data_IF_843774659108
#
_entry.id   IF_843774659108
#
_cell.length_a   1.000
_cell.length_b   1.000
_cell.length_c   1.000
_cell.angle_alpha   90.00
_cell.angle_beta   90.00
_cell.angle_gamma   90.00
#
_symmetry.space_group_name_H-M   'P 1'
#
loop_
_entity.id
_entity.type
_entity.pdbx_description
1 polymer ?
#
# COMPACT_ATOMS: atom_id res chain seq x y z
N UNK A 1 -0.99 -7.12 13.83
CA UNK A 1 -0.10 -6.05 14.98
C UNK A 1 -0.51 -5.31 14.87
N UNK A 2 0.03 -3.99 14.46
CA UNK A 2 0.03 -2.49 14.89
C UNK A 2 -1.90 -2.29 14.95
N UNK A 3 -1.99 -2.37 14.38
CA UNK A 3 -3.60 -2.07 14.23
C UNK A 3 -4.37 -3.10 14.67
N UNK A 4 -4.05 -4.24 15.28
CA UNK A 4 -4.58 -4.73 16.33
C UNK A 4 -4.36 -4.34 17.89
N UNK A 5 -3.00 -3.91 17.96
CA UNK A 5 -3.11 -3.28 19.03
C UNK A 5 -3.73 -1.44 19.27
N UNK A 6 -3.83 -0.94 18.01
CA UNK A 6 -4.28 0.10 18.24
C UNK A 6 -5.93 -0.54 18.68
N UNK A 7 -6.36 -1.31 17.77
CA UNK A 7 -8.31 -1.61 18.58
C UNK A 7 -7.98 -1.96 19.57
N UNK A 8 -7.30 -2.46 20.29
CA UNK A 8 -7.16 -3.02 21.72
C UNK A 8 -7.03 -1.52 23.08
N UNK A 9 -6.28 -1.31 22.37
CA UNK A 9 -5.98 0.09 23.32
C UNK A 9 -6.88 1.40 22.98
N UNK A 10 -7.34 1.48 21.40
CA UNK A 10 -8.29 2.74 21.82
C UNK A 10 -9.62 2.08 21.29
N UNK A 11 -10.37 1.57 22.22
CA UNK A 11 -11.20 0.59 22.44
C UNK A 11 -12.97 1.58 21.74
N UNK A 12 -13.04 2.78 21.93
CA UNK A 12 -13.60 3.65 20.87
C UNK A 12 -13.91 3.36 19.15
N UNK A 13 -12.61 3.21 19.13
CA UNK A 13 -12.43 3.13 17.44
C UNK A 13 -13.12 1.93 16.79
N UNK A 14 -13.88 1.85 15.66
CA UNK A 14 -14.23 0.82 14.71
C UNK A 14 -13.53 0.68 13.51
N UNK A 15 -12.82 1.75 13.51
CA UNK A 15 -11.99 1.47 12.12
C UNK A 15 -10.57 1.84 12.76
N UNK A 16 -9.56 1.55 12.22
CA UNK A 16 -8.09 2.26 12.19
C UNK A 16 -7.12 2.28 10.77
N UNK A 17 -6.94 3.33 10.99
CA UNK A 17 -5.91 3.99 9.80
C UNK A 17 -4.79 3.96 10.60
N UNK A 18 -3.66 3.39 9.65
CA UNK A 18 -2.17 3.34 9.71
C UNK A 18 -1.52 3.44 8.56
N UNK A 19 -0.42 4.20 8.36
CA UNK A 19 0.20 3.88 6.93
C UNK A 19 1.78 2.59 6.98
N UNK A 20 1.71 2.26 6.07
CA UNK A 20 3.13 1.03 6.24
C UNK A 20 4.23 2.79 5.56
N UNK A 21 5.19 2.87 6.65
CA UNK A 21 6.51 3.60 5.99
C UNK A 21 7.78 2.91 5.53
N UNK A 22 7.96 1.64 5.80
CA UNK A 22 8.72 0.58 5.95
C UNK A 22 8.46 -0.17 4.90
N UNK A 23 9.28 0.35 3.08
CA UNK A 23 8.93 -0.99 2.10
C UNK A 23 9.03 -2.63 2.37
N UNK A 24 10.48 -2.76 4.04
CA UNK A 24 10.97 -3.83 3.79
C UNK A 24 10.34 -4.40 4.91
N UNK A 25 9.33 -4.15 5.61
CA UNK A 25 8.52 -4.26 7.12
C UNK A 25 8.79 -5.82 6.98
N UNK A 26 9.38 -6.56 7.56
CA UNK A 26 9.01 -7.98 8.40
C UNK A 26 9.02 -8.14 9.82
N UNK A 27 8.64 -9.09 10.27
CA UNK A 27 8.78 -9.82 11.43
C UNK A 27 8.55 -11.57 11.53
N UNK A 28 9.86 -11.75 11.66
CA UNK A 28 10.40 -13.05 11.35
C UNK A 28 10.20 -13.87 12.78
N UNK A 29 10.10 -15.12 12.39
CA UNK A 29 9.50 -16.14 13.38
C UNK A 29 10.84 -16.00 14.84
N UNK A 30 10.71 -15.80 15.72
CA UNK A 30 10.94 -16.21 16.69
C UNK A 30 11.23 -15.33 18.01
N UNK A 31 12.57 -14.56 18.56
CA UNK A 31 12.50 -13.36 19.17
C UNK A 31 11.71 -12.14 18.82
N UNK A 32 11.09 -11.58 19.66
CA UNK A 32 10.24 -10.27 18.98
C UNK A 32 10.95 -8.89 20.17
N UNK A 33 11.55 -8.30 19.45
CA UNK A 33 12.91 -6.99 20.03
C UNK A 33 11.86 -6.23 19.93
N UNK A 34 12.13 -4.89 20.29
CA UNK A 34 11.99 -3.58 20.75
C UNK A 34 12.41 -2.65 19.11
N UNK A 35 13.68 -3.47 18.64
CA UNK A 35 14.09 -2.99 17.39
C UNK A 35 13.32 -3.40 16.20
N UNK A 36 12.78 -4.55 16.82
CA UNK A 36 11.41 -5.13 15.21
C UNK A 36 10.17 -4.16 15.14
N UNK A 37 10.00 -3.86 16.70
CA UNK A 37 9.05 -3.15 16.31
C UNK A 37 9.56 -1.60 15.61
N UNK A 38 10.49 -1.18 16.34
CA UNK A 38 10.59 0.06 15.75
C UNK A 38 11.09 0.49 13.82
N UNK A 39 11.85 -0.94 13.55
CA UNK A 39 11.80 -1.35 12.25
C UNK A 39 10.58 -0.97 11.23
N UNK A 40 9.40 -1.62 11.66
CA UNK A 40 8.72 -1.83 11.13
C UNK A 40 7.58 -0.75 11.05
N UNK A 41 7.75 0.00 12.28
CA UNK A 41 6.67 1.58 12.61
C UNK A 41 7.29 2.13 12.38
N UNK A 42 8.38 3.38 11.69
CA UNK A 42 9.62 3.70 11.59
C UNK A 42 9.05 5.19 12.80
N UNK A 43 8.14 6.01 12.48
CA UNK A 43 7.61 6.49 13.28
C UNK A 43 7.65 6.37 14.78
N UNK A 44 8.41 7.37 15.37
CA UNK A 44 8.84 6.80 16.90
C UNK A 44 7.58 7.77 18.05
N UNK A 45 7.18 8.92 17.65
CA UNK A 45 6.12 9.45 18.73
C UNK A 45 4.88 8.79 17.38
N UNK A 46 3.68 9.58 17.76
CA UNK A 46 2.31 8.84 17.34
C UNK A 46 1.53 8.03 18.22
N UNK A 47 0.42 8.74 18.58
CA UNK A 47 -0.84 8.44 19.43
C UNK A 47 -1.97 7.78 18.46
N UNK A 48 -2.97 7.25 18.40
CA UNK A 48 -4.35 6.84 18.28
C UNK A 48 -4.92 8.02 18.89
N UNK A 49 -5.52 9.16 18.04
CA UNK A 49 -6.91 9.37 18.42
C UNK A 49 -7.97 9.30 17.07
N UNK A 50 -9.22 8.81 17.89
CA UNK A 50 -10.48 8.31 17.71
C UNK A 50 -11.12 9.52 17.43
N UNK A 51 -11.35 9.98 16.19
CA UNK A 51 -12.51 11.21 15.36
C UNK A 51 -14.12 10.44 15.20
N UNK A 52 -14.94 11.00 15.25
CA UNK A 52 -16.24 11.10 15.00
C UNK A 52 -16.43 10.92 13.46
N UNK A 53 -16.82 10.58 12.37
CA UNK A 53 -17.05 10.84 11.07
C UNK A 53 -18.10 10.24 10.11
N UNK A 54 -17.95 10.62 9.60
CA UNK A 54 -19.21 9.71 8.47
C UNK A 54 -18.79 8.44 7.32
N UNK A 55 -19.37 7.43 6.77
CA UNK A 55 -18.82 6.47 6.12
C UNK A 55 -18.48 7.06 4.76
N UNK A 56 -19.45 8.46 4.33
CA UNK A 56 -18.68 9.41 3.38
C UNK A 56 -17.11 10.06 3.53
N UNK A 57 -17.48 10.64 4.57
CA UNK A 57 -15.94 10.93 4.69
C UNK A 57 -14.43 9.95 5.04
N UNK A 58 -15.08 8.93 5.49
CA UNK A 58 -14.00 7.80 5.21
C UNK A 58 -13.77 6.98 3.80
N UNK A 59 -15.15 7.38 3.31
CA UNK A 59 -14.59 6.83 1.68
C UNK A 59 -13.62 7.66 0.88
N UNK A 60 -14.02 9.39 1.51
CA UNK A 60 -13.28 10.43 0.51
C UNK A 60 -11.44 10.13 0.85
N UNK A 61 -11.50 10.18 2.35
CA UNK A 61 -9.85 10.09 3.11
C UNK A 61 -9.56 8.38 2.25
N UNK A 62 -10.27 7.15 2.11
CA UNK A 62 -9.36 6.33 1.64
C UNK A 62 -9.45 6.13 -0.02
N UNK A 63 -10.04 7.38 -0.55
CA UNK A 63 -9.84 6.92 -2.42
C UNK A 63 -8.56 8.16 -2.20
N UNK A 64 -8.45 9.11 -1.43
CA UNK A 64 -7.20 9.60 -1.27
C UNK A 64 -5.83 8.47 -1.29
N UNK A 65 -5.84 7.65 -0.11
CA UNK A 65 -5.26 6.86 -0.06
C UNK A 65 -4.93 5.86 -1.11
N UNK A 66 -6.02 5.44 -1.97
CA UNK A 66 -5.82 4.53 -2.69
C UNK A 66 -5.21 5.08 -4.01
N UNK A 67 -5.59 6.83 -4.62
CA UNK A 67 -4.75 7.56 -5.24
C UNK A 67 -2.61 7.10 -4.85
N UNK A 68 -2.25 6.60 -4.15
CA UNK A 68 -1.16 6.08 -4.05
C UNK A 68 -0.97 4.86 -5.11
N UNK A 69 -1.85 4.39 -5.68
CA UNK A 69 -1.41 3.29 -6.42
C UNK A 69 -1.99 3.81 -7.83
N UNK A 70 -1.37 3.57 -9.47
CA UNK A 70 -1.96 3.59 -10.63
C UNK A 70 -2.86 3.46 -11.17
N UNK A 71 -3.93 3.50 -12.34
CA UNK A 71 -4.72 2.73 -12.67
C UNK A 71 -3.90 1.85 -13.94
N UNK A 72 -4.80 0.90 -14.06
CA UNK A 72 -3.62 -0.58 -14.68
C UNK A 72 -4.39 -0.22 -16.34
N UNK A 73 -3.29 -0.78 -16.82
CA UNK A 73 -3.86 -0.36 -18.56
C UNK A 73 -4.12 -1.87 -18.92
N UNK A 74 -4.84 -2.11 -20.03
CA UNK A 74 -4.37 -3.49 -20.85
C UNK A 74 -3.27 -3.94 -20.97
N UNK A 75 -2.65 -5.09 -20.89
CA UNK A 75 -1.43 -5.28 -20.76
C UNK A 75 -0.96 -5.96 -19.49
N UNK A 76 -1.22 -5.12 -18.72
CA UNK A 76 -0.56 -4.83 -17.15
C UNK A 76 -0.18 -6.24 -16.91
N UNK A 77 0.68 -6.15 -16.24
CA UNK A 77 1.07 -7.98 -15.17
C UNK A 77 1.18 -7.93 -13.53
N UNK A 78 2.09 -6.28 -13.28
CA UNK A 78 2.55 -5.85 -12.25
C UNK A 78 1.44 -4.86 -11.71
N UNK A 79 1.29 -4.37 -10.54
CA UNK A 79 0.47 -2.92 -9.88
C UNK A 79 1.76 -1.56 -10.28
N UNK A 80 1.27 -0.58 -9.91
CA UNK A 80 2.15 0.43 -9.89
C UNK A 80 1.74 1.31 -9.21
N UNK A 81 2.68 2.16 -8.38
CA UNK A 81 2.42 3.27 -7.73
C UNK A 81 2.75 5.47 -8.22
N UNK A 82 2.30 5.30 -8.18
CA UNK A 82 2.27 7.00 -8.58
C UNK A 82 3.26 7.47 -8.17
N UNK A 83 4.21 8.07 -8.82
CA UNK A 83 5.60 8.20 -8.96
C UNK A 83 5.94 9.62 -7.49
N UNK A 84 4.68 10.63 -7.98
CA UNK A 84 5.36 11.75 -7.00
C UNK A 84 4.86 11.30 -5.52
N UNK A 85 3.28 10.49 -5.24
CA UNK A 85 2.94 9.73 -3.67
C UNK A 85 4.52 9.11 -3.68
N UNK A 86 4.71 8.03 -4.65
CA UNK A 86 6.31 7.19 -3.84
C UNK A 86 7.62 7.58 -3.74
N UNK A 87 7.76 8.95 -4.02
CA UNK A 87 8.89 9.34 -3.80
C UNK A 87 8.64 10.81 -2.87
N UNK A 88 7.77 10.90 -2.03
CA UNK A 88 6.97 11.87 -0.86
C UNK A 88 7.92 11.03 0.33
N UNK A 89 8.46 12.18 1.08
CA UNK A 89 9.18 12.23 2.44
C UNK A 89 8.18 11.26 3.10
N UNK A 90 6.53 11.64 3.07
CA UNK A 90 5.80 11.29 3.98
C UNK A 90 5.10 10.31 2.83
N UNK A 91 4.95 8.69 3.64
CA UNK A 91 3.89 7.91 3.13
C UNK A 91 2.52 8.05 3.37
N UNK A 92 1.91 8.13 2.26
CA UNK A 92 0.15 8.17 1.99
C UNK A 92 -0.58 7.29 1.88
N UNK A 93 0.43 5.84 1.93
CA UNK A 93 -0.29 4.83 1.42
C UNK A 93 -0.86 4.35 2.93
N UNK A 94 -2.50 4.49 3.07
CA UNK A 94 -2.84 4.06 4.18
C UNK A 94 -3.98 2.83 4.02
N UNK A 95 -3.71 2.00 5.13
CA UNK A 95 -4.14 0.79 5.20
C UNK A 95 -5.61 0.65 6.69
N UNK A 96 -6.55 0.41 6.01
CA UNK A 96 -7.56 0.52 7.42
C UNK A 96 -8.12 -0.62 7.88
N UNK A 97 -7.73 -0.89 8.86
CA UNK A 97 -8.38 -2.31 9.89
C UNK A 97 -9.66 -1.51 10.47
N UNK A 98 -10.68 -2.93 10.71
CA UNK A 98 -12.30 -2.87 11.05
C UNK A 98 -13.04 -2.70 10.00
N UNK A 99 -12.54 -2.57 8.89
CA UNK A 99 -13.75 -3.09 7.25
C UNK A 99 -12.99 -3.93 6.24
N UNK A 100 -14.05 -4.09 5.09
CA UNK A 100 -12.93 -4.55 4.48
C UNK A 100 -13.51 -3.89 3.16
N UNK A 101 -12.52 -3.91 2.03
CA UNK A 101 -13.02 -3.28 0.89
C UNK A 101 -12.13 -3.54 -0.26
N UNK A 102 -12.24 -3.79 -1.28
CA UNK A 102 -11.49 -3.52 -3.18
C UNK A 102 -10.78 -2.28 -3.72
N UNK A 103 -9.64 -2.35 -3.51
CA UNK A 103 -9.24 -1.04 -4.73
C UNK A 103 -9.41 -0.94 -6.14
N UNK A 104 -10.44 -1.04 -6.91
CA UNK A 104 -10.51 -0.80 -8.23
C UNK A 104 -10.04 -0.44 -8.93
N UNK A 105 -8.42 -0.93 -9.77
CA UNK A 105 -8.03 0.45 -10.61
C UNK A 105 -8.19 0.21 -12.16
N UNK A 106 -9.21 -0.32 -12.25
CA UNK A 106 -10.04 0.29 -13.47
C UNK A 106 -10.53 1.53 -13.56
N UNK A 107 -10.93 1.94 -12.45
CA UNK A 107 -11.49 3.07 -12.25
C UNK A 107 -10.54 4.02 -11.72
N UNK A 108 -11.25 5.39 -12.09
CA UNK A 108 -10.27 6.89 -12.43
C UNK A 108 -9.90 6.97 -10.87
N UNK A 109 -9.16 7.72 -10.25
CA UNK A 109 -8.52 7.87 -8.55
C UNK A 109 -9.86 9.06 -8.61
N UNK A 110 -10.11 8.72 -6.93
CA UNK A 110 -11.24 9.27 -6.44
C UNK A 110 -12.83 8.07 -6.14
N UNK A 111 -12.95 7.46 -7.22
CA UNK A 111 -13.79 6.00 -7.35
C UNK A 111 -13.43 4.63 -7.50
N UNK A 112 -12.38 4.48 -6.71
CA UNK A 112 -11.71 3.19 -6.84
C UNK A 112 -12.27 2.08 -5.66
N UNK A 113 -12.97 3.17 -4.63
CA UNK A 113 -13.42 1.70 -2.99
C UNK A 113 -14.53 0.99 -3.26
N UNK A 114 -14.46 -0.05 -3.73
CA UNK A 114 -15.56 -0.82 -3.83
C UNK A 114 -15.72 -1.82 -2.44
N UNK A 115 -17.04 -2.38 -2.51
CA UNK A 115 -17.07 -3.39 -1.25
C UNK A 115 -17.08 -2.92 -0.25
N UNK A 116 -16.90 -1.85 0.26
CA UNK A 116 -17.04 -1.52 1.76
C UNK A 116 -18.04 -1.91 2.98
N UNK A 117 -17.15 -2.34 3.60
CA UNK A 117 -17.66 -2.87 4.77
C UNK A 117 -17.20 -3.17 6.25
N UNK A 118 -18.12 -2.84 7.17
CA UNK A 118 -17.21 -3.67 8.18
C UNK A 118 -16.68 -4.89 8.19
N UNK A 119 -16.03 -5.65 8.82
CA UNK A 119 -15.25 -6.51 9.39
C UNK A 119 -16.20 -8.18 9.45
N UNK A 120 -17.34 -7.75 9.74
CA UNK A 120 -18.32 -8.75 10.17
C UNK A 120 -19.66 -8.46 9.36
N UNK A 121 -19.50 -8.05 7.55
CA UNK A 121 -20.04 -7.91 6.39
C UNK A 121 -21.29 -6.81 5.96
N UNK A 122 -21.08 -6.01 7.50
CA UNK A 122 -21.78 -5.02 7.64
C UNK A 122 -21.92 -3.66 6.52
N UNK A 123 -22.29 -3.25 5.16
CA UNK A 123 -22.38 -2.23 4.67
C UNK A 123 -21.80 -1.18 5.17
N UNK A 124 -21.03 -0.56 4.64
CA UNK A 124 -20.87 1.33 4.49
C UNK A 124 -21.02 1.82 3.93
N UNK A 125 -22.47 2.81 4.16
CA UNK A 125 -23.36 4.17 3.66
C UNK A 125 -22.45 5.15 3.70
N UNK A 126 -22.83 6.23 3.17
CA UNK A 126 -22.42 7.69 3.31
C UNK A 126 -22.62 8.22 4.94
N UNK A 127 -23.88 7.68 5.65
CA UNK A 127 -24.43 8.00 6.32
C UNK A 127 -23.51 7.15 7.30
N UNK A 128 -23.19 6.09 7.43
CA UNK A 128 -22.58 5.42 8.54
C UNK A 128 -21.74 6.04 9.88
N UNK A 129 -22.33 5.74 10.94
CA UNK A 129 -21.35 5.86 11.72
C UNK A 129 -19.87 5.46 11.84
N UNK A 130 -18.58 6.47 12.03
CA UNK A 130 -17.30 5.87 11.60
C UNK A 130 -16.86 6.60 12.70
N UNK A 131 -16.27 5.54 13.59
CA UNK A 131 -15.46 6.40 14.82
C UNK A 131 -13.52 5.41 14.53
N UNK A 132 -13.23 6.43 13.77
CA UNK A 132 -11.68 6.50 13.10
C UNK A 132 -10.44 6.64 13.93
N UNK A 133 -9.73 5.79 14.50
CA UNK A 133 -8.75 5.90 15.41
C UNK A 133 -7.61 6.19 14.31
N UNK A 134 -6.71 6.94 14.30
CA UNK A 134 -5.61 7.48 13.49
C UNK A 134 -4.59 8.31 14.16
N UNK A 135 -3.08 8.52 13.95
CA UNK A 135 -2.29 9.75 14.47
C UNK A 135 -3.17 11.02 13.97
N UNK A 136 -2.80 12.00 15.20
CA UNK A 136 -3.61 13.08 15.11
C UNK A 136 -3.15 14.10 13.64
N UNK A 137 -1.43 13.71 13.54
CA UNK A 137 -0.80 14.65 12.47
C UNK A 137 -0.98 14.18 10.89
N UNK A 138 -1.77 12.85 10.80
CA UNK A 138 -2.75 12.89 9.31
C UNK A 138 -3.71 13.42 9.58
N UNK A 139 -4.44 13.69 10.68
CA UNK A 139 -5.76 14.06 10.40
C UNK A 139 -5.62 15.46 9.82
N UNK A 140 -4.64 16.60 10.77
CA UNK A 140 -4.41 17.54 10.29
C UNK A 140 -3.62 18.04 9.09
N UNK A 141 -3.29 17.32 8.57
CA UNK A 141 -3.02 16.52 6.75
C UNK A 141 -4.06 16.53 5.96
N UNK A 142 -4.79 16.16 6.61
CA UNK A 142 -6.19 15.73 5.64
C UNK A 142 -7.27 16.96 5.85
N UNK A 143 -7.19 17.69 6.94
CA UNK A 143 -8.25 19.12 6.71
C UNK A 143 -7.87 20.37 6.62
N UNK A 144 -6.60 20.32 6.62
CA UNK A 144 -5.85 21.55 6.65
C UNK A 144 -6.16 21.98 4.88
N UNK A 145 -5.82 23.49 4.58
CA UNK A 145 -6.23 23.79 3.75
C UNK A 145 -5.10 23.08 2.16
N UNK A 146 -5.43 22.69 1.03
CA UNK A 146 -5.01 21.52 0.16
C UNK A 146 -5.47 19.82 0.22
N UNK A 147 -5.91 19.99 2.01
CA UNK A 147 -5.91 18.56 2.07
C UNK A 147 -7.49 17.53 1.42
N UNK A 148 -7.85 16.86 1.20
CA UNK A 148 -8.79 15.89 0.45
C UNK A 148 -10.39 16.36 1.85
N UNK A 149 -10.11 16.52 2.66
CA UNK A 149 -10.92 16.61 4.13
C UNK A 149 -11.23 18.49 4.18
N UNK A 150 -10.72 19.21 3.35
CA UNK A 150 -10.31 20.33 3.73
C UNK A 150 -11.15 20.77 4.41
N UNK A 151 -11.21 22.06 5.50
CA UNK A 151 -12.09 22.30 6.01
C UNK A 151 -13.09 21.83 6.77
N UNK A 152 -12.82 20.66 7.24
CA UNK A 152 -13.90 19.69 7.97
C UNK A 152 -13.27 19.58 9.62
N UNK A 153 -13.95 19.37 10.65
CA UNK A 153 -13.41 19.10 11.65
C UNK A 153 -14.63 18.32 12.55
N UNK A 154 -13.85 17.35 12.80
CA UNK A 154 -14.18 16.04 13.66
C UNK A 154 -14.10 15.98 14.94
N UNK A 155 -15.11 15.60 15.79
CA UNK A 155 -14.92 15.60 16.80
C UNK A 155 -14.40 14.84 17.81
N UNK A 156 -12.97 14.48 18.62
CA UNK A 156 -12.36 13.84 19.23
C UNK A 156 -13.02 12.80 20.17
N UNK A 157 -13.50 11.96 20.28
CA UNK A 157 -14.11 10.79 21.20
C UNK A 157 -13.06 9.95 22.16
N UNK A 158 -11.66 9.92 21.66
CA UNK A 158 -10.78 9.55 22.35
C UNK A 158 -9.35 9.93 21.93
N UNK A 159 -8.36 9.62 23.08
CA UNK A 159 -6.64 9.82 22.36
C UNK A 159 -6.20 8.91 23.49
N UNK A 160 -5.15 8.62 22.69
CA UNK A 160 -4.34 7.46 24.20
C UNK A 160 -3.12 7.79 25.00
N UNK A 161 -3.02 9.10 23.79
CA UNK A 161 -1.99 9.80 24.68
C UNK A 161 -2.25 10.89 25.81
N UNK A 162 -3.08 10.78 25.99
CA UNK A 162 -4.04 11.70 26.76
C UNK A 162 -4.70 10.76 27.81
N UNK A 163 -5.00 9.25 27.73
CA UNK A 163 -5.38 8.19 28.56
C UNK A 163 -4.03 7.62 29.02
N UNK A 164 -2.93 7.51 28.50
CA UNK A 164 -2.19 6.60 28.73
C UNK A 164 -0.57 7.63 29.40
N UNK A 165 -0.42 8.54 28.49
CA UNK A 165 0.82 8.90 28.75
C UNK A 165 1.34 9.89 27.36
N UNK A 166 2.12 10.66 27.28
CA UNK A 166 3.20 11.05 25.59
C UNK A 166 3.31 9.83 25.32
N UNK A 167 4.24 8.63 26.59
CA UNK A 167 5.54 7.46 25.87
C UNK A 167 4.51 6.82 25.74
N UNK A 168 3.95 6.07 26.99
CA UNK A 168 3.09 4.92 26.80
C UNK A 168 1.62 4.86 25.72
N UNK A 169 1.11 6.17 25.03
CA UNK A 169 0.09 6.08 24.51
C UNK A 169 0.29 5.98 22.77
N UNK A 170 1.80 5.99 23.29
CA UNK A 170 2.38 6.25 21.41
C UNK A 170 1.96 4.73 21.24
N UNK A 171 2.03 4.00 19.36
CA UNK A 171 1.41 3.19 18.75
C UNK A 171 2.66 1.86 19.41
N UNK A 172 3.85 2.60 19.04
CA UNK A 172 5.12 1.60 19.61
C UNK A 172 5.01 0.95 20.65
N UNK A 173 4.82 2.12 21.80
CA UNK A 173 4.75 1.28 23.32
C UNK A 173 3.51 0.38 23.46
N UNK A 174 2.11 0.80 22.88
CA UNK A 174 0.99 0.31 23.24
C UNK A 174 1.45 -1.10 22.12
N UNK A 175 2.53 -1.17 21.00
CA UNK A 175 2.77 -2.33 20.72
C UNK A 175 3.65 -3.50 20.89
N UNK A 176 4.00 -3.00 22.17
CA UNK A 176 5.42 -3.76 23.14
C UNK A 176 4.48 -3.95 24.13
N UNK A 177 4.09 -3.37 24.33
CA UNK A 177 2.52 -3.51 25.68
C UNK A 177 1.42 -4.86 25.19
N UNK A 178 0.75 -4.65 24.30
CA UNK A 178 0.18 -5.69 24.00
C UNK A 178 0.61 -7.01 23.74
N UNK A 179 1.74 -7.10 22.97
CA UNK A 179 2.90 -8.51 22.89
C UNK A 179 2.44 -8.72 24.29
N UNK A 180 3.07 -7.93 25.40
CA UNK A 180 3.55 -8.41 26.79
C UNK A 180 2.63 -8.81 27.48
N UNK A 181 1.84 -8.16 27.85
CA UNK A 181 0.58 -8.27 28.72
C UNK A 181 -0.35 -9.02 28.13
N UNK A 182 -1.38 -8.98 26.86
CA UNK A 182 -2.19 -9.35 26.13
C UNK A 182 -1.97 -10.65 25.26
N UNK A 183 -1.08 -10.74 24.82
CA UNK A 183 0.06 -11.93 24.26
C UNK A 183 0.41 -12.93 24.88
N UNK A 184 0.88 -12.49 25.97
CA UNK A 184 1.40 -13.53 27.14
C UNK A 184 3.36 -13.68 26.14
N UNK A 185 4.15 -12.57 25.50
CA UNK A 185 4.98 -12.70 25.23
C UNK A 185 4.82 -13.95 23.71
N UNK A 186 3.24 -14.09 23.32
CA UNK A 186 3.47 -15.53 22.16
C UNK A 186 2.54 -14.75 21.29
N UNK A 187 3.13 -14.12 19.90
CA UNK A 187 2.35 -13.64 19.13
C UNK A 187 2.14 -14.58 17.82
N UNK A 188 0.99 -14.96 16.73
CA UNK A 188 1.32 -15.63 15.68
C UNK A 188 0.16 -14.44 14.68
N UNK A 189 1.14 -14.37 13.84
CA UNK A 189 0.70 -13.37 13.07
C UNK A 189 -0.25 -14.27 12.02
N UNK A 190 -1.03 -13.51 11.70
CA UNK A 190 -2.33 -13.71 10.89
C UNK A 190 -2.42 -12.89 9.77
N UNK A 191 -2.48 -13.24 8.56
CA UNK A 191 -2.79 -12.37 7.33
C UNK A 191 -3.40 -12.04 7.16
N UNK A 192 -4.51 -10.82 7.17
CA UNK A 192 -5.71 -9.95 7.10
C UNK A 192 -6.11 -9.93 5.73
N UNK A 193 -7.31 -10.84 5.28
CA UNK A 193 -7.64 -10.58 3.95
C UNK A 193 -8.91 -9.41 4.11
N UNK A 194 -8.14 -8.10 4.15
CA UNK A 194 -9.15 -6.97 4.28
C UNK A 194 -9.50 -6.33 3.23
N UNK A 195 -8.67 -6.28 2.52
CA UNK A 195 -8.35 -5.72 1.34
C UNK A 195 -7.70 -6.37 0.36
N UNK A 196 -8.31 -5.75 -1.00
CA UNK A 196 -7.50 -6.44 -2.49
C UNK A 196 -7.46 -5.63 -3.41
N UNK A 197 -6.45 -5.63 -4.14
CA UNK A 197 -6.56 -4.68 -5.53
C UNK A 197 -7.13 -5.65 -6.55
N UNK A 198 -8.11 -4.53 -7.37
CA UNK A 198 -8.21 -4.86 -8.59
C UNK A 198 -8.16 -4.91 -9.96
N UNK A 199 -8.79 -5.40 -10.80
CA UNK A 199 -8.26 -4.69 -12.43
C UNK A 199 -7.19 -4.60 -13.12
N UNK A 200 -5.67 -6.14 -13.13
CA UNK A 200 -5.22 -6.69 -13.74
C UNK A 200 -6.02 -7.96 -14.53
N UNK A 201 -5.96 -7.63 -16.05
CA UNK A 201 -7.08 -8.66 -16.88
C UNK A 201 -6.41 -10.34 -16.42
N UNK A 202 -7.54 -11.34 -16.46
CA UNK A 202 -7.24 -12.57 -16.39
C UNK A 202 -6.71 -13.38 -17.80
N UNK A 203 -6.72 -12.88 -18.60
CA UNK A 203 -5.92 -13.40 -19.86
C UNK A 203 -4.56 -13.31 -19.84
N UNK A 204 -4.06 -12.63 -18.94
CA UNK A 204 -2.46 -12.31 -18.57
C UNK A 204 -1.89 -13.18 -17.36
N UNK A 205 -2.84 -13.86 -16.70
CA UNK A 205 -2.39 -14.57 -15.75
C UNK A 205 -0.85 -15.43 -15.76
N UNK A 206 -1.17 -16.36 -16.92
CA UNK A 206 0.65 -16.89 -16.95
C UNK A 206 1.61 -15.73 -16.97
N UNK A 207 1.31 -14.93 -18.45
CA UNK A 207 2.74 -13.78 -17.76
C UNK A 207 2.89 -13.08 -16.34
N UNK A 208 1.72 -13.05 -15.63
CA UNK A 208 1.98 -12.63 -14.68
C UNK A 208 2.97 -13.63 -13.69
N UNK A 209 2.83 -14.80 -13.67
CA UNK A 209 3.52 -15.77 -12.72
C UNK A 209 4.65 -15.98 -13.83
N UNK A 210 4.94 -15.86 -14.96
CA UNK A 210 6.44 -15.54 -15.58
C UNK A 210 7.31 -14.32 -14.48
N UNK A 211 6.47 -13.15 -14.93
CA UNK A 211 7.16 -12.24 -14.43
C UNK A 211 7.23 -11.81 -13.02
N UNK A 212 6.42 -12.67 -12.38
CA UNK A 212 7.20 -12.90 -10.99
C UNK A 212 7.90 -13.60 -10.24
N UNK A 213 7.82 -14.79 -11.15
CA UNK A 213 9.28 -15.66 -11.53
C UNK A 213 10.48 -14.72 -11.33
N UNK A 214 10.79 -14.45 -12.12
CA UNK A 214 11.63 -13.48 -12.94
C UNK A 214 12.44 -12.17 -11.92
N UNK A 215 11.05 -11.78 -11.45
CA UNK A 215 11.35 -10.72 -10.29
C UNK A 215 12.23 -11.43 -9.25
N UNK A 216 11.44 -12.25 -8.62
CA UNK A 216 12.00 -13.41 -7.32
C UNK A 216 12.91 -13.71 -7.39
N UNK A 217 13.61 -14.00 -9.20
CA UNK A 217 14.72 -14.64 -8.77
C UNK A 217 16.04 -13.46 -9.16
N UNK A 218 15.44 -12.36 -9.22
CA UNK A 218 16.33 -11.53 -10.03
C UNK A 218 16.61 -11.57 -11.32
N UNK A 219 16.15 -11.91 -11.91
CA UNK A 219 16.58 -12.09 -13.26
C UNK A 219 16.12 -10.69 -14.53
N UNK A 220 14.77 -10.13 -13.59
CA UNK A 220 14.89 -8.69 -13.70
C UNK A 220 14.14 -7.87 -12.63
N UNK A 221 14.47 -6.59 -13.22
CA UNK A 221 14.19 -5.88 -11.81
C UNK A 221 12.54 -4.68 -11.89
N UNK A 222 11.79 -4.62 -11.36
CA UNK A 222 10.57 -3.98 -11.42
C UNK A 222 11.10 -2.35 -11.81
N UNK A 223 10.44 -1.58 -12.42
CA UNK A 223 10.12 -0.15 -12.93
C UNK A 223 10.65 0.41 -11.53
N UNK A 224 12.11 1.71 -11.61
CA UNK A 224 12.24 2.25 -10.81
C UNK A 224 12.42 3.67 -11.15
N UNK A 225 12.52 5.02 -10.13
CA UNK A 225 13.18 6.32 -10.33
C UNK A 225 14.26 5.88 -11.29
N UNK A 226 15.02 7.58 -11.89
CA UNK A 226 16.03 7.55 -12.46
C UNK A 226 17.38 7.24 -11.27
N UNK A 227 16.86 7.70 -10.15
CA UNK A 227 18.23 7.40 -9.35
C UNK A 227 18.21 5.93 -8.60
N UNK A 228 17.17 5.09 -8.75
CA UNK A 228 17.02 3.99 -8.64
C UNK A 228 16.30 3.91 -7.23
N UNK A 229 15.81 5.41 -6.49
CA UNK A 229 15.91 5.10 -5.66
C UNK A 229 13.94 4.67 -5.19
N UNK A 230 13.56 4.21 -6.30
CA UNK A 230 11.94 4.37 -5.79
C UNK A 230 11.60 3.48 -6.50
N UNK A 231 10.92 2.20 -6.61
CA UNK A 231 10.64 1.15 -7.25
C UNK A 231 9.19 1.19 -7.51
N UNK A 232 8.55 0.32 -8.81
CA UNK A 232 7.28 0.18 -8.75
C UNK A 232 6.44 1.39 -9.62
N UNK A 233 7.69 2.39 -10.11
CA UNK A 233 6.73 3.87 -10.66
C UNK A 233 6.06 3.59 -11.44
N UNK A 234 6.10 2.29 -12.25
CA UNK A 234 5.60 2.03 -13.49
C UNK A 234 5.11 0.39 -13.69
N UNK A 235 4.00 -0.16 -14.36
CA UNK A 235 3.97 -1.25 -14.59
C UNK A 235 4.49 -1.91 -15.31
N UNK A 236 5.18 -2.75 -15.39
CA UNK A 236 5.69 -4.30 -16.77
C UNK A 236 4.51 -4.50 -16.98
N UNK A 237 4.14 -3.78 -18.25
CA UNK A 237 3.26 -4.32 -19.38
C UNK A 237 3.78 -5.01 -20.64
N UNK A 238 2.87 -6.27 -20.80
CA UNK A 238 2.89 -7.59 -21.55
C UNK A 238 2.92 -7.52 -22.99
N UNK A 239 1.64 -6.66 -23.07
CA UNK A 239 1.00 -6.82 -24.71
C UNK A 239 1.56 -6.43 -25.77
N UNK A 240 2.55 -5.19 -25.62
CA UNK A 240 3.41 -5.15 -26.78
C UNK A 240 5.05 -6.32 -26.68
N UNK A 241 4.88 -7.00 -25.47
CA UNK A 241 6.16 -7.92 -25.42
C UNK A 241 5.92 -9.36 -25.82
N UNK A 242 4.52 -9.33 -26.45
CA UNK A 242 4.02 -10.43 -27.00
C UNK A 242 4.11 -10.56 -28.73
N UNK A 243 4.51 -11.97 -29.52
CA UNK A 243 4.47 -12.03 -30.79
C UNK A 243 3.55 -13.17 -31.36
N UNK A 244 3.25 -13.24 -32.49
CA UNK A 244 2.33 -14.63 -32.87
C UNK A 244 3.69 -15.42 -33.93
N UNK A 245 4.65 -14.78 -34.27
CA UNK A 245 5.99 -16.05 -34.82
C UNK A 245 7.60 -15.62 -34.13
N UNK A 246 8.04 -15.93 -34.62
CA UNK A 246 9.82 -16.31 -34.31
C UNK A 246 10.26 -15.23 -34.88
N UNK A 247 10.28 -15.07 -36.58
CA UNK A 247 10.58 -13.69 -37.13
C UNK A 247 10.17 -12.67 -36.41
N UNK A 248 8.96 -12.45 -35.84
CA UNK A 248 8.81 -11.08 -35.45
C UNK A 248 9.01 -10.99 -33.73
N UNK A 249 9.19 -12.31 -33.15
CA UNK A 249 10.05 -12.23 -31.95
C UNK A 249 11.65 -11.40 -31.95
N UNK A 250 12.06 -11.85 -32.93
CA UNK A 250 13.45 -11.92 -33.13
C UNK A 250 14.07 -10.71 -33.79
N UNK A 251 12.89 -9.87 -34.40
CA UNK A 251 12.76 -8.30 -35.19
C UNK A 251 12.61 -7.80 -33.92
N UNK A 252 11.35 -7.87 -33.10
CA UNK A 252 11.54 -6.96 -32.10
C UNK A 252 12.96 -7.15 -30.87
N UNK A 253 13.61 -7.87 -30.67
CA UNK A 253 14.44 -8.14 -30.00
C UNK A 253 15.72 -7.69 -30.66
N UNK A 254 16.29 -7.94 -31.87
CA UNK A 254 17.07 -6.88 -32.81
C UNK A 254 17.09 -5.47 -32.66
N UNK A 255 15.60 -4.98 -32.71
CA UNK A 255 15.68 -3.52 -32.72
C UNK A 255 15.69 -3.01 -31.83
N UNK A 256 15.38 -3.71 -30.47
CA UNK A 256 15.67 -3.46 -28.99
C UNK A 256 17.13 -2.94 -28.99
N UNK A 257 17.84 -4.47 -28.98
CA UNK A 257 19.43 -4.88 -29.18
C UNK A 257 20.12 -3.58 -29.93
N UNK A 258 19.89 -3.10 -30.88
CA UNK A 258 19.95 -1.79 -31.81
C UNK A 258 19.99 0.01 -30.79
N UNK A 259 19.04 -0.14 -30.26
CA UNK A 259 18.67 0.83 -29.26
C UNK A 259 19.81 0.90 -28.35
N UNK A 260 20.30 -0.22 -27.80
CA UNK A 260 20.83 -0.21 -26.23
C UNK A 260 22.24 0.23 -26.89
N UNK A 261 22.55 0.06 -27.78
CA UNK A 261 23.96 1.23 -28.03
C UNK A 261 23.97 2.41 -28.03
N UNK A 262 22.99 3.07 -27.72
CA UNK A 262 22.97 4.64 -27.76
C UNK A 262 22.01 5.05 -26.51
N UNK A 263 21.62 3.83 -25.39
CA UNK A 263 20.76 4.11 -24.64
C UNK A 263 21.28 4.79 -23.27
N UNK A 264 20.71 5.54 -22.23
CA UNK A 264 21.45 6.13 -21.03
C UNK A 264 21.21 4.73 -20.12
N UNK A 265 21.74 5.10 -18.88
CA UNK A 265 22.10 3.74 -18.06
C UNK A 265 20.34 3.34 -18.23
N UNK A 266 19.32 4.20 -17.82
CA UNK A 266 18.18 4.19 -17.41
C UNK A 266 17.10 3.30 -18.06
N UNK A 267 17.71 3.79 -19.80
CA UNK A 267 16.55 3.26 -20.72
C UNK A 267 17.30 1.82 -21.24
N UNK A 268 19.05 1.80 -20.44
CA UNK A 268 19.12 0.39 -20.75
C UNK A 268 18.99 -0.70 -20.22
N UNK A 269 18.44 -0.50 -18.59
CA UNK A 269 17.57 -1.38 -17.84
C UNK A 269 16.54 -1.44 -18.30
N UNK A 270 15.37 -0.71 -18.92
CA UNK A 270 14.47 -0.77 -19.32
C UNK A 270 14.75 -2.11 -20.56
N UNK A 271 15.45 -1.87 -21.77
CA UNK A 271 15.74 -2.66 -22.40
C UNK A 271 15.87 -3.61 -22.56
N UNK A 272 16.99 -4.15 -21.78
CA UNK A 272 17.41 -5.01 -21.37
C UNK A 272 16.25 -6.00 -20.74
N UNK A 273 15.26 -5.41 -19.83
CA UNK A 273 14.28 -6.09 -19.09
C UNK A 273 13.16 -6.72 -20.28
N UNK A 274 12.92 -5.62 -21.35
CA UNK A 274 12.42 -5.78 -22.35
C UNK A 274 12.31 -7.19 -22.76
N UNK A 275 13.63 -7.25 -23.07
CA UNK A 275 14.65 -8.26 -24.24
C UNK A 275 14.27 -9.20 -23.72
N UNK A 276 14.53 -9.43 -22.39
CA UNK A 276 14.40 -10.45 -21.10
C UNK A 276 12.47 -11.10 -21.22
N UNK A 277 12.04 -9.87 -21.07
CA UNK A 277 10.77 -10.33 -21.11
C UNK A 277 10.15 -11.02 -22.38
N UNK A 278 10.40 -10.41 -23.55
CA UNK A 278 10.37 -10.51 -24.55
C UNK A 278 10.64 -12.45 -24.54
N UNK A 279 11.63 -12.86 -24.44
CA UNK A 279 12.32 -14.06 -24.50
C UNK A 279 11.46 -15.51 -23.94
N UNK A 280 10.57 -14.45 -22.58
CA UNK A 280 10.45 -15.48 -21.47
C UNK A 280 8.67 -15.56 -22.11
N UNK A 281 8.35 -14.50 -22.55
CA UNK A 281 6.73 -14.36 -23.03
C UNK A 281 5.83 -15.34 -23.74
N UNK A 282 7.08 -15.80 -24.91
CA UNK A 282 6.79 -16.45 -26.43
C UNK A 282 7.76 -17.27 -26.54
#
# INVERSE_FOLDING_TARGET
>A
LYQEASLFYAPKANVIALQIDNDNAELDVGPIKAKDIAYNYQYAGGEITVYQMTGKELRTYMEWSAGYFNSVQPGDVTYSFNPERRASKYSTNDFFAGVTYTIDLTQPAGTRITNLAFADGTPVTDQTEIRIGMNSYRMGHLTKKGGVLEGESFPVLFDTEAEYGEEAGTIRNMTIKYLKEEKNGQYEGKPQQRWALSGLESRYNEQREIVKSLINDETISIPTSDDGRYTNIASINAKELMFKSDEAKQAAITTREQKLAQATEQESKQIKREITLIKALN
#
